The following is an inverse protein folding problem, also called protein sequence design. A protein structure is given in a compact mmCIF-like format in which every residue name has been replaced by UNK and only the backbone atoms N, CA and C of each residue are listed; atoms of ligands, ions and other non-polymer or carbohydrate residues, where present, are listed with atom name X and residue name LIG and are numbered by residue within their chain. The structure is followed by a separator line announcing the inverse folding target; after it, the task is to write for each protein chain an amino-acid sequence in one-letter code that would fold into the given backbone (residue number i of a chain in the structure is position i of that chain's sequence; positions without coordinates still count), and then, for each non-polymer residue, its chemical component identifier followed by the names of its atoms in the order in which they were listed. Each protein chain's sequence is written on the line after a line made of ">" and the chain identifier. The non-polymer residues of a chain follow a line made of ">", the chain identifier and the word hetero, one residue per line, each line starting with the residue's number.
data_IF_050304375681
#
_entry.id   IF_050304375681
#
_cell.length_a   1.000
_cell.length_b   1.000
_cell.length_c   1.000
_cell.angle_alpha   90.00
_cell.angle_beta   90.00
_cell.angle_gamma   90.00
#
_symmetry.space_group_name_H-M   'P 1'
#
loop_
_entity.id
_entity.type
_entity.pdbx_description
1 polymer ?
#
# COMPACT_ATOMS: atom_id res chain seq x y z
N UNK A 1 100.64 20.35 7.45
CA UNK A 1 100.86 19.96 9.06
C UNK A 1 99.39 20.09 9.78
N UNK A 2 98.93 18.45 9.87
CA UNK A 2 97.83 18.53 10.60
C UNK A 2 96.21 19.20 9.98
N UNK A 3 94.86 18.15 10.02
CA UNK A 3 95.07 16.96 10.31
C UNK A 3 93.71 16.55 10.37
N UNK A 4 92.56 15.58 9.74
CA UNK A 4 91.11 15.29 9.48
C UNK A 4 90.40 15.92 10.72
N UNK A 5 89.12 16.13 10.17
CA UNK A 5 87.62 15.64 10.47
C UNK A 5 86.68 15.61 9.72
N UNK A 6 86.44 14.04 9.71
CA UNK A 6 84.39 14.23 8.46
C UNK A 6 84.32 14.20 9.73
N UNK A 7 82.64 14.83 9.27
CA UNK A 7 81.47 15.24 9.95
C UNK A 7 80.29 14.96 9.07
N UNK A 8 79.39 13.77 9.27
CA UNK A 8 78.83 13.20 8.38
C UNK A 8 77.57 13.81 9.03
N UNK A 9 76.70 14.69 7.96
CA UNK A 9 75.28 15.34 8.72
C UNK A 9 73.89 14.00 7.97
N UNK A 10 73.87 13.72 8.82
CA UNK A 10 72.13 12.98 8.92
C UNK A 10 71.35 13.75 8.55
N UNK A 11 71.13 13.96 7.34
CA UNK A 11 69.33 15.01 7.47
C UNK A 11 68.52 13.79 7.10
N UNK A 12 67.88 13.80 8.07
CA UNK A 12 66.56 12.63 8.49
C UNK A 12 65.69 13.55 7.34
N UNK A 13 64.83 12.54 6.80
CA UNK A 13 63.84 12.77 6.18
C UNK A 13 62.39 12.28 6.48
N UNK A 14 62.01 13.56 7.47
CA UNK A 14 60.80 13.59 8.29
C UNK A 14 59.59 13.57 7.15
N UNK A 15 59.26 12.09 6.85
CA UNK A 15 58.22 11.93 6.21
C UNK A 15 56.68 12.26 6.77
N UNK A 16 56.44 13.78 6.34
CA UNK A 16 55.14 13.88 6.88
C UNK A 16 53.54 13.14 5.87
N UNK A 17 53.55 12.82 6.84
CA UNK A 17 52.13 11.80 6.11
C UNK A 17 50.84 12.88 6.37
N UNK A 18 50.76 12.72 5.09
CA UNK A 18 49.30 14.16 5.08
C UNK A 18 48.37 13.32 4.94
N UNK A 19 47.47 13.17 6.31
CA UNK A 19 46.12 12.04 6.51
C UNK A 19 45.02 12.92 5.78
N UNK A 20 44.81 12.07 4.86
CA UNK A 20 43.61 12.50 4.06
C UNK A 20 42.62 12.10 4.39
N UNK A 21 41.85 13.07 5.44
CA UNK A 21 40.60 12.87 5.92
C UNK A 21 39.42 12.39 5.01
N UNK A 22 39.18 11.82 4.56
CA UNK A 22 38.06 11.22 3.62
C UNK A 22 36.68 11.53 4.46
N UNK A 23 36.34 13.02 4.09
CA UNK A 23 35.05 13.02 4.75
C UNK A 23 33.88 12.42 4.49
N UNK A 24 33.26 11.43 5.08
CA UNK A 24 31.98 10.91 4.69
C UNK A 24 30.80 11.83 4.29
N UNK A 25 30.63 12.28 3.17
CA UNK A 25 29.99 13.15 2.78
C UNK A 25 28.11 12.05 3.23
N UNK A 26 27.46 12.49 4.26
CA UNK A 26 26.71 12.04 4.39
C UNK A 26 25.41 12.64 3.63
N UNK A 27 25.10 12.06 2.66
CA UNK A 27 23.76 12.48 1.55
C UNK A 27 22.76 13.04 2.44
N UNK A 28 22.03 13.74 2.72
CA UNK A 28 20.81 14.22 3.09
C UNK A 28 20.07 13.02 2.60
N UNK A 29 19.49 12.71 3.84
CA UNK A 29 18.16 12.67 3.40
C UNK A 29 17.30 12.55 2.32
N UNK A 30 16.57 11.33 1.54
CA UNK A 30 15.49 11.96 0.65
C UNK A 30 14.35 12.86 1.40
N UNK A 31 13.67 13.65 0.66
CA UNK A 31 12.67 14.15 0.84
C UNK A 31 11.44 13.38 1.17
N UNK A 32 10.35 13.48 1.71
CA UNK A 32 9.55 12.90 1.75
C UNK A 32 8.33 12.84 0.85
N UNK A 33 8.70 13.94 -0.46
CA UNK A 33 7.96 13.81 -1.96
C UNK A 33 9.03 12.45 -2.91
N UNK A 34 9.88 12.83 -2.45
CA UNK A 34 11.14 11.75 -3.00
C UNK A 34 10.72 9.99 -2.59
N UNK A 35 10.82 10.07 -1.46
CA UNK A 35 10.37 8.76 -0.84
C UNK A 35 8.87 8.29 -1.93
N UNK A 36 7.94 9.06 -1.35
CA UNK A 36 6.69 8.68 -2.02
C UNK A 36 6.62 8.69 -3.64
N UNK A 37 7.14 9.55 -4.49
CA UNK A 37 7.25 9.57 -5.63
C UNK A 37 7.73 8.17 -6.13
N UNK A 38 9.65 7.49 -5.37
CA UNK A 38 10.03 6.58 -5.72
C UNK A 38 9.39 4.98 -5.35
N UNK A 39 8.93 4.78 -4.15
CA UNK A 39 8.07 4.19 -2.97
C UNK A 39 6.61 3.80 -3.46
N UNK A 40 5.83 4.38 -3.14
CA UNK A 40 4.30 4.26 -3.15
C UNK A 40 3.43 3.84 -4.30
N UNK A 41 3.96 4.28 -5.47
CA UNK A 41 3.48 3.99 -7.14
C UNK A 41 4.16 2.70 -7.45
N UNK A 42 3.47 1.19 -7.42
CA UNK A 42 3.72 0.74 -7.99
C UNK A 42 2.92 -0.17 -8.94
N UNK A 43 3.85 -0.48 -10.65
CA UNK A 43 3.06 -1.09 -11.35
C UNK A 43 2.35 -2.07 -11.20
N UNK A 44 0.91 -2.31 -11.41
CA UNK A 44 0.31 -3.39 -10.93
C UNK A 44 -0.08 -4.70 -12.27
N UNK A 45 0.04 -3.93 -13.27
CA UNK A 45 -0.58 -4.06 -14.38
C UNK A 45 -1.74 -2.97 -15.13
N UNK A 46 -2.19 -3.35 -16.38
CA UNK A 46 -3.36 -2.38 -16.43
C UNK A 46 -4.79 -3.23 -16.73
N UNK A 47 -4.41 -4.30 -16.16
CA UNK A 47 -5.63 -5.34 -16.15
C UNK A 47 -5.47 -6.25 -14.87
N UNK A 48 -6.36 -7.18 -14.08
CA UNK A 48 -5.94 -8.41 -13.70
C UNK A 48 -6.71 -9.39 -13.10
N UNK A 49 -7.05 -10.54 -13.33
CA UNK A 49 -7.54 -11.72 -13.18
C UNK A 49 -6.93 -12.43 -12.13
N UNK A 50 -7.44 -12.16 -11.08
CA UNK A 50 -6.94 -13.47 -9.43
C UNK A 50 -7.98 -14.53 -8.80
N UNK A 51 -7.40 -15.00 -7.95
CA UNK A 51 -8.18 -15.59 -7.09
C UNK A 51 -7.55 -15.05 -5.85
N UNK A 52 -9.19 -14.60 -4.97
CA UNK A 52 -8.33 -14.40 -3.50
C UNK A 52 -9.29 -15.03 -2.17
N UNK A 53 -8.36 -14.95 -1.60
CA UNK A 53 -9.42 -15.73 -0.10
C UNK A 53 -9.06 -14.41 0.75
N UNK A 54 -10.03 -14.27 1.60
CA UNK A 54 -10.29 -12.94 2.37
C UNK A 54 -10.61 -14.33 3.71
N UNK A 55 -10.13 -13.66 4.83
CA UNK A 55 -10.48 -14.03 5.82
C UNK A 55 -10.75 -12.60 6.69
N UNK A 56 -11.89 -12.39 7.20
CA UNK A 56 -12.39 -11.88 8.26
C UNK A 56 -13.08 -12.34 9.34
N UNK A 57 -12.71 -11.43 10.35
CA UNK A 57 -12.67 -11.73 11.61
C UNK A 57 -13.28 -10.07 12.84
N UNK A 58 -14.84 -10.74 12.93
CA UNK A 58 -15.26 -9.39 13.74
C UNK A 58 -14.68 -9.56 15.08
N UNK A 59 -14.85 -8.10 16.46
CA UNK A 59 -14.03 -8.48 18.04
C UNK A 59 -14.87 -9.52 18.48
N UNK A 60 -14.21 -10.33 18.96
CA UNK A 60 -14.98 -11.28 19.89
C UNK A 60 -16.25 -12.26 18.65
N UNK A 61 -15.52 -12.30 17.67
CA UNK A 61 -16.24 -13.48 17.07
C UNK A 61 -15.73 -14.36 16.28
N UNK A 62 -16.04 -15.13 15.02
CA UNK A 62 -15.74 -16.41 14.62
C UNK A 62 -14.70 -15.85 13.21
N UNK A 63 -13.47 -16.40 12.88
CA UNK A 63 -13.40 -15.89 11.74
C UNK A 63 -13.72 -16.55 10.82
N UNK A 64 -14.27 -15.85 9.83
CA UNK A 64 -14.74 -16.29 8.48
C UNK A 64 -14.12 -16.34 7.18
N UNK A 65 -13.61 -17.61 6.42
CA UNK A 65 -12.99 -17.78 4.89
C UNK A 65 -14.06 -17.51 4.22
N UNK A 66 -13.51 -16.55 3.32
CA UNK A 66 -14.25 -16.82 1.51
C UNK A 66 -13.49 -16.42 0.90
N UNK A 67 -13.89 -17.48 -0.60
CA UNK A 67 -13.10 -17.18 -1.71
C UNK A 67 -13.57 -16.40 -2.76
N UNK A 68 -13.18 -15.69 -3.80
CA UNK A 68 -13.56 -14.55 -4.92
C UNK A 68 -12.82 -14.51 -5.73
N UNK A 69 -13.25 -15.02 -6.84
CA UNK A 69 -12.73 -14.68 -8.94
C UNK A 69 -13.15 -13.03 -8.08
N UNK A 70 -11.88 -12.65 -8.65
CA UNK A 70 -11.26 -10.91 -8.70
C UNK A 70 -11.23 -10.41 -10.29
N UNK A 71 -11.78 -9.76 -10.46
CA UNK A 71 -11.44 -8.88 -11.77
C UNK A 71 -11.10 -7.06 -11.24
N UNK A 72 -9.29 -6.80 -11.58
CA UNK A 72 -9.18 -5.77 -11.58
C UNK A 72 -8.89 -4.85 -13.00
N UNK A 73 -9.29 -3.49 -13.05
CA UNK A 73 -8.62 -2.99 -13.92
C UNK A 73 -8.60 -1.36 -13.66
N UNK A 74 -7.26 -0.91 -14.03
CA UNK A 74 -6.57 0.35 -14.12
C UNK A 74 -7.23 1.38 -14.93
N UNK A 75 -7.97 2.14 -14.79
CA UNK A 75 -8.20 3.21 -16.13
C UNK A 75 -7.70 4.73 -15.94
N UNK A 76 -6.68 4.85 -15.16
CA UNK A 76 -5.71 6.02 -15.28
C UNK A 76 -6.51 7.62 -14.69
N UNK A 77 -7.14 7.35 -14.34
CA UNK A 77 -7.91 8.85 -13.59
C UNK A 77 -8.86 9.43 -14.78
N UNK A 78 -8.76 8.63 -16.19
CA UNK A 78 -9.88 9.38 -17.00
C UNK A 78 -11.02 9.32 -16.70
N UNK A 79 -11.51 10.61 -16.97
CA UNK A 79 -13.07 10.92 -16.70
C UNK A 79 -13.25 10.69 -15.16
N UNK A 80 -12.28 11.07 -14.42
CA UNK A 80 -12.38 10.63 -13.39
C UNK A 80 -12.39 9.66 -12.66
N UNK A 81 -11.93 8.10 -12.91
CA UNK A 81 -12.10 6.76 -12.43
C UNK A 81 -10.53 6.36 -12.43
N UNK A 82 -9.87 5.79 -11.50
CA UNK A 82 -8.88 5.39 -11.35
C UNK A 82 -8.75 4.04 -11.48
N UNK A 83 -9.84 3.32 -10.79
CA UNK A 83 -9.78 1.82 -11.25
C UNK A 83 -11.24 1.04 -10.75
N UNK A 84 -11.16 0.14 -11.25
CA UNK A 84 -12.61 -0.79 -11.22
C UNK A 84 -12.28 -2.44 -10.45
N UNK A 85 -13.13 -2.09 -9.56
CA UNK A 85 -12.82 -4.47 -8.88
C UNK A 85 -14.71 -4.50 -8.73
N UNK A 86 -14.54 -5.59 -9.72
CA UNK A 86 -15.51 -6.97 -9.56
C UNK A 86 -15.05 -8.18 -8.70
N UNK A 87 -15.49 -8.22 -7.71
CA UNK A 87 -15.46 -9.56 -6.96
C UNK A 87 -16.71 -10.43 -6.90
N UNK A 88 -16.49 -11.93 -7.28
CA UNK A 88 -17.92 -12.91 -7.71
C UNK A 88 -17.18 -13.63 -6.64
N UNK A 89 -17.89 -13.90 -5.18
CA UNK A 89 -18.26 -15.61 -4.24
C UNK A 89 -17.83 -16.50 -4.90
N UNK A 90 -17.33 -17.39 -4.67
CA UNK A 90 -17.06 -18.69 -5.35
C UNK A 90 -17.09 -19.76 -4.06
N UNK A 91 -16.96 -19.16 -2.58
CA UNK A 91 -16.75 -19.66 -1.58
C UNK A 91 -17.27 -19.25 -0.31
N UNK A 92 -18.16 -19.44 0.67
CA UNK A 92 -18.88 -20.53 0.81
C UNK A 92 -20.22 -20.82 -0.38
N UNK A 93 -20.08 -21.69 -0.16
CA UNK A 93 -21.44 -21.85 -0.89
C UNK A 93 -23.01 -21.51 -0.98
N UNK A 94 -23.69 -21.38 0.74
CA UNK A 94 -24.43 -20.38 1.20
C UNK A 94 -24.04 -18.82 0.23
N UNK A 95 -23.06 -18.62 0.04
CA UNK A 95 -22.52 -16.90 -0.24
C UNK A 95 -22.44 -17.41 -1.97
N UNK A 96 -22.32 -18.04 -2.54
CA UNK A 96 -21.59 -18.41 -3.66
C UNK A 96 -22.51 -17.47 -4.81
N UNK A 97 -21.99 -16.95 -5.86
CA UNK A 97 -22.99 -15.84 -6.64
C UNK A 97 -23.17 -14.66 -6.05
N UNK A 98 -22.74 -14.36 -5.07
CA UNK A 98 -22.52 -12.86 -4.55
C UNK A 98 -21.84 -12.47 -5.06
N UNK A 99 -21.96 -11.04 -5.52
CA UNK A 99 -20.98 -9.82 -6.90
C UNK A 99 -20.94 -8.96 -5.76
N UNK A 100 -19.59 -8.23 -5.28
CA UNK A 100 -19.57 -6.65 -5.14
C UNK A 100 -18.55 -6.09 -6.03
N UNK A 101 -19.12 -4.74 -6.53
CA UNK A 101 -18.31 -4.26 -7.30
C UNK A 101 -18.17 -2.97 -6.57
N UNK A 102 -16.88 -2.14 -6.92
CA UNK A 102 -16.02 -0.93 -6.66
C UNK A 102 -15.46 -0.01 -7.47
N UNK A 103 -15.60 1.31 -8.15
CA UNK A 103 -15.59 2.50 -8.82
C UNK A 103 -14.38 3.12 -8.17
N UNK A 104 -13.36 3.10 -7.96
CA UNK A 104 -12.23 4.18 -7.42
C UNK A 104 -12.06 5.53 -8.37
N UNK A 105 -12.01 6.67 -7.55
CA UNK A 105 -11.95 7.52 -8.10
C UNK A 105 -11.17 8.75 -7.83
N UNK A 106 -10.51 9.41 -8.83
CA UNK A 106 -9.69 10.62 -8.27
C UNK A 106 -10.60 11.87 -7.38
N UNK A 107 -9.28 12.02 -6.63
CA UNK A 107 -9.30 13.18 -5.66
C UNK A 107 -10.45 14.26 -6.15
N UNK A 108 -9.81 14.63 -7.19
CA UNK A 108 -10.10 16.15 -8.17
C UNK A 108 -11.43 15.63 -9.12
N UNK A 109 -12.27 14.96 -8.71
CA UNK A 109 -13.24 14.29 -8.98
C UNK A 109 -14.54 14.95 -8.06
N UNK A 110 -14.11 14.69 -6.83
CA UNK A 110 -15.19 15.18 -5.87
C UNK A 110 -16.30 13.50 -5.63
N UNK A 111 -16.02 12.77 -6.42
CA UNK A 111 -16.70 11.67 -5.89
C UNK A 111 -16.01 10.73 -5.24
N UNK A 112 -17.14 10.46 -3.92
CA UNK A 112 -17.17 9.46 -3.35
C UNK A 112 -16.80 8.05 -4.07
N UNK A 113 -16.21 7.10 -3.50
CA UNK A 113 -16.30 5.68 -4.06
C UNK A 113 -17.59 5.13 -4.20
N UNK A 114 -17.50 4.20 -5.47
CA UNK A 114 -18.93 4.10 -5.88
C UNK A 114 -19.53 2.77 -5.38
N UNK A 115 -20.21 1.93 -5.01
CA UNK A 115 -20.09 0.76 -3.99
C UNK A 115 -21.55 -0.31 -4.69
N UNK A 116 -21.79 -1.54 -5.01
CA UNK A 116 -22.37 -2.12 -5.24
C UNK A 116 -22.46 -3.83 -5.00
N UNK A 117 -23.70 -4.18 -4.51
CA UNK A 117 -23.74 -5.28 -3.97
C UNK A 117 -25.04 -6.27 -4.75
N UNK A 118 -24.70 -6.93 -5.62
CA UNK A 118 -25.56 -8.00 -6.36
C UNK A 118 -25.84 -9.52 -5.26
N UNK A 119 -27.01 -9.53 -4.60
CA UNK A 119 -28.13 -10.78 -3.89
C UNK A 119 -28.84 -11.63 -4.73
N UNK A 120 -28.12 -12.75 -4.91
CA UNK A 120 -28.56 -13.72 -6.27
C UNK A 120 -29.86 -14.24 -5.44
N UNK A 121 -30.35 -13.80 -4.03
CA UNK A 121 -31.33 -14.52 -3.32
C UNK A 121 -32.39 -13.31 -4.07
N UNK A 122 -32.29 -12.57 -3.59
CA UNK A 122 -32.95 -10.80 -4.66
C UNK A 122 -33.16 -10.44 -5.83
N UNK A 123 -31.99 -11.35 -6.63
CA UNK A 123 -32.04 -11.09 -8.29
C UNK A 123 -31.87 -9.50 -8.17
N UNK A 124 -31.42 -8.81 -7.00
CA UNK A 124 -30.85 -7.42 -7.04
C UNK A 124 -29.77 -6.80 -6.68
N UNK A 125 -29.35 -5.88 -7.62
CA UNK A 125 -28.17 -5.19 -7.22
C UNK A 125 -28.59 -3.79 -6.82
N UNK A 126 -28.08 -3.70 -5.22
CA UNK A 126 -27.81 -2.76 -4.59
C UNK A 126 -26.79 -1.67 -4.41
N UNK A 127 -27.19 -0.63 -4.53
CA UNK A 127 -25.84 0.36 -4.37
C UNK A 127 -25.32 0.30 -2.65
N UNK A 128 -24.89 0.01 -2.58
CA UNK A 128 -24.02 0.58 -0.85
C UNK A 128 -23.56 2.11 -1.01
N UNK A 129 -24.03 2.55 0.28
CA UNK A 129 -23.73 4.57 0.79
C UNK A 129 -23.13 4.10 1.69
N UNK A 130 -22.23 5.15 1.49
CA UNK A 130 -20.57 5.35 2.79
C UNK A 130 -21.25 5.16 4.02
N UNK A 131 -20.86 4.30 4.88
CA UNK A 131 -21.61 4.51 6.52
C UNK A 131 -20.85 5.91 7.31
N UNK A 132 -21.69 5.90 8.02
CA UNK A 132 -21.21 7.08 9.50
C UNK A 132 -19.09 6.41 9.75
N UNK A 133 -18.81 7.84 9.62
CA UNK A 133 -17.38 7.76 9.64
C UNK A 133 -17.22 7.10 10.89
N UNK A 134 -17.75 7.31 12.19
CA UNK A 134 -18.18 6.76 13.69
C UNK A 134 -18.34 5.61 14.04
N UNK A 135 -18.91 4.58 12.76
CA UNK A 135 -19.45 3.10 13.00
C UNK A 135 -17.88 2.36 13.28
N UNK A 136 -18.57 1.75 14.65
CA UNK A 136 -16.98 0.74 14.96
C UNK A 136 -17.12 -0.83 14.92
N UNK A 137 -18.50 -1.20 14.34
CA UNK A 137 -18.37 -2.27 14.16
C UNK A 137 -17.33 -3.53 13.06
N UNK A 138 -17.06 -2.29 12.05
CA UNK A 138 -16.09 -2.40 11.05
C UNK A 138 -14.76 -2.19 11.12
N UNK A 139 -14.03 -2.89 10.97
CA UNK A 139 -12.33 -2.23 10.80
C UNK A 139 -11.82 -1.21 9.45
N UNK A 140 -12.26 -1.82 8.26
CA UNK A 140 -12.43 -0.85 7.02
C UNK A 140 -13.35 -0.07 7.22
N UNK A 141 -12.59 1.70 6.85
CA UNK A 141 -13.94 2.84 6.71
C UNK A 141 -13.78 2.76 5.72
N UNK A 142 -14.63 3.53 5.13
CA UNK A 142 -14.97 4.21 3.32
C UNK A 142 -13.97 4.70 2.80
N UNK A 143 -13.15 5.67 3.65
CA UNK A 143 -11.57 6.06 3.66
C UNK A 143 -10.94 5.29 2.99
N UNK A 144 -11.03 4.39 3.53
CA UNK A 144 -9.85 3.31 2.88
C UNK A 144 -10.07 2.19 1.96
N UNK A 145 -11.51 3.19 1.39
CA UNK A 145 -11.60 2.25 -0.14
C UNK A 145 -11.57 3.18 -1.39
N UNK A 146 -10.82 4.58 -0.86
CA UNK A 146 -10.35 5.38 -1.85
C UNK A 146 -9.02 5.50 -1.88
N UNK A 147 -8.62 5.57 -3.58
CA UNK A 147 -7.21 5.86 -3.92
C UNK A 147 -7.02 7.43 -3.52
N UNK A 148 -6.17 7.39 -2.44
CA UNK A 148 -5.66 9.03 -1.76
C UNK A 148 -4.30 9.39 -2.25
N UNK A 149 -4.84 10.56 -2.94
CA UNK A 149 -3.77 11.12 -3.99
C UNK A 149 -2.82 11.85 -3.30
N UNK A 150 -1.19 11.82 -2.84
CA UNK A 150 -0.16 12.67 -2.46
C UNK A 150 -0.76 13.99 -1.83
N UNK A 151 -1.07 14.90 -3.47
CA UNK A 151 -1.68 16.20 -3.05
C UNK A 151 -2.90 16.38 -1.79
N UNK A 152 -3.42 15.68 -1.46
CA UNK A 152 -4.59 15.61 -0.53
C UNK A 152 -4.60 15.99 1.32
N UNK A 153 -2.77 15.55 1.11
CA UNK A 153 -1.98 15.70 2.39
C UNK A 153 -0.89 16.62 2.56
N UNK A 154 -0.59 16.89 4.08
CA UNK A 154 0.67 17.66 3.92
C UNK A 154 1.61 16.27 4.37
N UNK A 155 2.60 16.03 3.64
CA UNK A 155 3.63 14.64 4.03
C UNK A 155 5.11 15.75 4.64
N UNK A 156 5.49 15.02 5.21
CA UNK A 156 6.50 15.06 6.35
C UNK A 156 7.23 14.02 6.19
N UNK A 157 8.45 13.58 6.52
CA UNK A 157 9.49 12.47 6.99
C UNK A 157 9.35 12.45 8.22
N UNK A 158 9.13 11.66 8.98
CA UNK A 158 9.27 11.22 10.22
C UNK A 158 10.69 10.35 10.81
N UNK A 159 11.45 9.82 9.68
CA UNK A 159 12.64 9.74 10.31
C UNK A 159 13.06 8.08 9.54
N UNK A 160 13.75 7.48 10.02
CA UNK A 160 14.18 6.16 9.85
C UNK A 160 14.09 5.00 11.22
N UNK A 161 13.37 3.89 10.59
CA UNK A 161 13.27 2.54 11.62
C UNK A 161 13.79 1.35 11.07
N UNK A 162 14.50 0.74 11.92
CA UNK A 162 14.84 -0.88 11.43
C UNK A 162 14.28 -1.75 12.52
N UNK A 163 13.59 -2.67 11.76
CA UNK A 163 12.14 -4.11 12.34
C UNK A 163 12.84 -5.11 11.46
N UNK A 164 12.19 -6.10 11.92
CA UNK A 164 12.27 -7.72 12.03
C UNK A 164 13.50 -7.67 10.68
N UNK A 165 14.83 -6.98 10.59
CA UNK A 165 16.31 -7.56 9.77
C UNK A 165 15.77 -5.88 8.54
N UNK A 166 14.88 -5.55 8.26
CA UNK A 166 14.16 -4.67 7.33
C UNK A 166 14.45 -3.06 7.64
N UNK A 167 15.13 -1.99 6.90
CA UNK A 167 14.83 -0.77 6.82
C UNK A 167 14.02 -0.03 6.67
N UNK A 168 13.28 1.06 7.09
CA UNK A 168 12.33 2.37 6.21
C UNK A 168 12.40 3.32 6.65
N UNK A 169 11.92 3.94 5.51
CA UNK A 169 11.83 5.33 5.94
C UNK A 169 9.98 5.85 6.40
N UNK A 170 9.65 6.37 6.97
CA UNK A 170 8.55 6.54 7.84
C UNK A 170 8.03 7.83 7.15
N UNK A 171 7.14 8.01 6.58
CA UNK A 171 6.75 9.38 6.18
C UNK A 171 5.09 9.53 6.71
N UNK A 172 4.46 10.78 7.83
CA UNK A 172 3.43 10.98 8.61
C UNK A 172 2.50 11.78 6.88
N UNK A 173 1.38 11.35 6.86
CA UNK A 173 0.63 11.79 5.93
C UNK A 173 -0.61 12.34 6.77
N UNK A 174 -0.77 13.84 6.50
CA UNK A 174 -1.78 14.33 7.59
C UNK A 174 -2.90 15.28 6.52
N UNK A 175 -4.34 14.31 6.48
CA UNK A 175 -5.18 14.87 5.40
C UNK A 175 -5.73 16.23 5.35
N UNK A 176 -5.83 17.23 4.83
CA UNK A 176 -6.23 18.39 4.78
C UNK A 176 -7.62 18.29 4.89
N UNK A 177 -8.54 16.72 4.66
CA UNK A 177 -9.82 17.07 4.75
C UNK A 177 -9.66 15.46 4.63
N UNK A 178 -10.29 14.54 5.80
CA UNK A 178 -10.63 13.12 6.17
C UNK A 178 -11.33 13.26 7.05
N UNK A 179 -12.97 12.62 7.53
CA UNK A 179 -14.05 12.44 8.60
C UNK A 179 -13.10 11.31 9.66
N UNK A 180 -12.08 10.84 9.14
CA UNK A 180 -11.85 9.63 9.83
C UNK A 180 -10.28 9.70 10.88
N UNK A 181 -9.13 9.99 10.14
CA UNK A 181 -8.26 9.74 10.51
C UNK A 181 -7.35 11.03 10.51
N UNK A 182 -6.84 11.70 11.83
CA UNK A 182 -6.09 11.87 11.62
C UNK A 182 -4.30 12.83 11.29
N UNK A 183 -4.07 11.24 11.29
CA UNK A 183 -3.02 11.05 10.48
C UNK A 183 -2.80 9.74 9.86
N UNK A 184 -1.79 9.18 9.04
CA UNK A 184 -1.31 8.14 8.39
C UNK A 184 0.11 7.71 8.45
N UNK A 185 0.98 7.12 9.14
CA UNK A 185 2.45 7.23 8.71
C UNK A 185 2.65 6.09 8.12
N UNK A 186 3.26 5.96 7.19
CA UNK A 186 3.18 4.84 5.94
C UNK A 186 5.16 4.66 5.87
N UNK A 187 5.22 3.44 6.06
CA UNK A 187 6.18 2.82 6.32
C UNK A 187 6.96 2.91 4.91
N UNK A 188 8.09 2.96 4.21
CA UNK A 188 8.55 2.81 3.32
C UNK A 188 9.59 1.67 3.31
N UNK A 189 9.45 0.22 3.17
CA UNK A 189 10.90 -0.90 3.17
C UNK A 189 11.77 0.11 2.03
N UNK A 190 13.14 0.32 2.48
CA UNK A 190 14.13 0.97 1.49
C UNK A 190 14.67 0.28 0.26
N UNK A 191 13.83 -1.40 0.37
CA UNK A 191 14.51 -2.32 -0.17
C UNK A 191 16.12 -2.66 -0.25
N UNK A 192 17.05 -3.43 -0.92
CA UNK A 192 17.95 -3.43 -1.77
C UNK A 192 18.90 -1.85 -2.03
N UNK A 193 18.08 -1.64 -3.24
CA UNK A 193 18.36 -0.67 -3.73
C UNK A 193 16.87 0.43 -4.37
N UNK A 194 16.76 1.52 -4.48
CA UNK A 194 16.15 2.56 -4.93
C UNK A 194 14.53 2.38 -5.30
N UNK A 195 14.87 1.19 -6.42
CA UNK A 195 14.13 1.09 -7.18
C UNK A 195 13.23 -0.77 -6.46
N UNK A 196 13.56 -1.00 -5.68
CA UNK A 196 13.19 -2.04 -5.22
C UNK A 196 12.30 -1.23 -3.66
N UNK A 197 12.50 -0.24 -2.96
CA UNK A 197 11.83 0.54 -2.05
C UNK A 197 9.91 0.35 -2.29
N UNK A 198 9.30 -0.10 -1.50
CA UNK A 198 8.01 -0.34 -1.51
C UNK A 198 7.70 0.21 0.02
N UNK A 199 5.88 0.51 0.05
CA UNK A 199 4.95 0.80 1.00
C UNK A 199 4.80 -0.70 1.20
N UNK A 200 5.56 -1.26 2.75
CA UNK A 200 4.94 -2.28 3.70
C UNK A 200 3.75 -2.59 4.47
N UNK A 201 3.66 -0.89 5.03
CA UNK A 201 2.73 -0.89 6.30
C UNK A 201 2.30 1.03 6.32
N UNK A 202 1.34 0.53 7.37
CA UNK A 202 0.75 2.00 7.08
C UNK A 202 -0.15 1.70 8.52
N UNK A 203 0.70 2.70 9.73
CA UNK A 203 -0.33 3.13 10.86
C UNK A 203 -1.45 3.96 10.93
N UNK A 204 -2.61 3.86 11.18
CA UNK A 204 -3.35 4.95 11.30
C UNK A 204 -4.04 5.58 12.57
N UNK A 205 -3.86 6.57 12.24
CA UNK A 205 -4.19 7.48 13.75
C UNK A 205 -5.85 8.02 13.80
N UNK A 206 -6.47 8.02 14.72
CA UNK A 206 -7.86 8.70 14.59
C UNK A 206 -7.57 9.71 15.07
N UNK A 207 -8.90 10.61 15.27
CA UNK A 207 -8.93 12.17 15.56
C UNK A 207 -8.16 12.67 16.91
N UNK A 208 -8.35 11.66 17.92
CA UNK A 208 -7.65 11.88 18.79
C UNK A 208 -6.16 11.87 19.22
N UNK A 209 -5.79 11.00 18.12
CA UNK A 209 -3.71 11.32 18.05
C UNK A 209 -4.01 9.47 17.92
N UNK A 210 -4.75 8.83 18.45
CA UNK A 210 -4.84 7.54 18.93
C UNK A 210 -4.27 6.39 17.78
N UNK A 211 -3.19 5.44 17.96
CA UNK A 211 -3.21 4.52 16.86
C UNK A 211 -4.49 3.64 16.91
N UNK A 212 -5.21 3.26 15.91
CA UNK A 212 -6.35 2.99 16.06
C UNK A 212 -6.55 1.29 15.14
N UNK A 213 -5.47 1.03 14.32
CA UNK A 213 -5.24 0.37 13.09
C UNK A 213 -4.13 0.06 12.24
N UNK A 214 -3.52 -1.05 12.10
CA UNK A 214 -2.65 -0.87 10.81
C UNK A 214 -2.55 -1.92 9.95
N UNK A 215 -1.99 -1.78 8.80
CA UNK A 215 -2.11 -2.46 7.58
C UNK A 215 -0.46 -2.70 7.49
N UNK A 216 -0.38 -4.24 6.87
CA UNK A 216 0.76 -4.86 6.31
C UNK A 216 0.43 -5.10 4.62
N UNK A 217 1.74 -4.88 3.99
CA UNK A 217 0.97 -5.47 2.55
C UNK A 217 2.73 -5.95 2.30
N UNK A 218 2.38 -7.19 2.20
CA UNK A 218 3.72 -8.40 0.88
C UNK A 218 3.24 -7.98 -0.25
N UNK A 219 4.61 -7.82 -0.77
CA UNK A 219 4.31 -7.65 -2.24
C UNK A 219 5.33 -9.18 -3.22
N UNK A 220 4.23 -9.59 -4.18
CA UNK A 220 5.48 -10.58 -5.15
C UNK A 220 5.33 -9.49 -6.30
N UNK A 221 6.84 -10.08 -6.90
CA UNK A 221 7.00 -9.31 -8.41
C UNK A 221 6.46 -10.38 -9.52
N UNK A 222 6.12 -10.05 -10.49
CA UNK A 222 6.02 -10.75 -11.54
C UNK A 222 6.36 -10.29 -13.22
N UNK A 223 7.48 -10.17 -13.75
CA UNK A 223 8.15 -9.24 -14.40
C UNK A 223 8.38 -7.92 -13.63
N UNK A 224 7.45 -7.05 -14.61
CA UNK A 224 7.73 -5.85 -14.40
C UNK A 224 6.89 -5.04 -12.86
N UNK A 225 5.70 -6.16 -12.90
CA UNK A 225 4.68 -5.98 -12.39
C UNK A 225 4.64 -6.23 -10.69
N UNK A 226 4.51 -5.51 -10.03
CA UNK A 226 4.22 -5.29 -8.34
C UNK A 226 2.91 -6.02 -7.96
N UNK A 227 2.40 -7.07 -7.53
CA UNK A 227 1.25 -7.60 -7.00
C UNK A 227 1.18 -7.51 -5.23
N UNK A 228 0.53 -7.75 -4.66
CA UNK A 228 -0.10 -7.65 -3.60
C UNK A 228 -0.28 -8.93 -3.44
N UNK A 229 0.81 -9.53 -2.54
CA UNK A 229 0.45 -11.57 -2.54
C UNK A 229 -0.74 -11.35 -1.35
N UNK A 230 -0.19 -10.69 -0.04
CA UNK A 230 -0.79 -10.58 0.92
C UNK A 230 -0.92 -9.20 1.56
N UNK A 231 -2.42 -8.89 2.12
CA UNK A 231 -2.48 -7.66 3.20
C UNK A 231 -3.05 -8.18 4.39
N UNK A 232 -2.14 -7.75 5.49
CA UNK A 232 -3.40 -7.64 6.50
C UNK A 232 -3.52 -6.43 7.43
N UNK A 233 -4.89 -6.37 7.69
CA UNK A 233 -5.67 -5.26 8.53
C UNK A 233 -5.70 -5.42 9.77
N UNK A 234 -4.91 -4.76 10.77
CA UNK A 234 -5.35 -5.26 12.22
C UNK A 234 -5.74 -4.49 12.98
N UNK A 235 -6.73 -4.38 14.06
CA UNK A 235 -7.31 -2.69 14.66
C UNK A 235 -6.33 -2.95 16.50
N UNK A 236 -5.73 -2.08 16.79
CA UNK A 236 -4.99 -2.26 17.59
C UNK A 236 -5.77 -2.27 18.88
N UNK A 237 -6.92 -1.97 18.96
CA UNK A 237 -7.64 -2.04 20.50
C UNK A 237 -9.25 -3.11 20.52
N UNK A 238 -8.75 -4.25 19.63
CA UNK A 238 -9.74 -5.34 19.35
C UNK A 238 -8.93 -6.55 18.77
N UNK A 239 -9.27 -8.21 18.64
CA UNK A 239 -9.10 -8.81 18.06
C UNK A 239 -9.52 -9.22 16.50
N UNK A 240 -9.96 -7.84 16.19
CA UNK A 240 -10.16 -8.19 14.71
C UNK A 240 -9.16 -7.65 13.61
N UNK A 241 -9.45 -8.42 12.59
CA UNK A 241 -8.67 -8.59 11.81
C UNK A 241 -9.27 -8.72 10.03
N UNK A 242 -8.49 -8.40 9.45
CA UNK A 242 -8.95 -9.00 7.95
C UNK A 242 -7.47 -9.37 7.11
N UNK A 243 -7.50 -10.75 6.77
CA UNK A 243 -6.38 -11.12 5.27
C UNK A 243 -7.18 -10.83 4.26
N UNK A 244 -6.02 -10.09 3.53
CA UNK A 244 -6.59 -11.12 1.85
C UNK A 244 -5.27 -11.44 1.33
N UNK A 245 -5.28 -12.85 0.71
CA UNK A 245 -4.49 -13.84 0.24
C UNK A 245 -4.45 -13.93 -1.26
N UNK A 246 -3.76 -13.43 -2.29
CA UNK A 246 -3.97 -13.57 -3.67
C UNK A 246 -3.65 -14.47 -4.31
N UNK A 247 -4.05 -15.47 -5.04
CA UNK A 247 -3.80 -16.23 -5.81
C UNK A 247 -3.87 -16.79 -6.73
N UNK A 248 -3.21 -17.17 -8.16
CA UNK A 248 -3.07 -17.29 -9.81
C UNK A 248 -3.25 -16.08 -10.34
N UNK A 249 -3.01 -15.18 -10.03
CA UNK A 249 -2.91 -13.75 -10.99
C UNK A 249 -2.51 -14.09 -12.21
N UNK A 250 -3.73 -13.11 -12.95
CA UNK A 250 -3.04 -13.03 -13.94
C UNK A 250 -2.97 -11.92 -14.60
N UNK A 251 -1.72 -11.10 -15.35
CA UNK A 251 -1.69 -9.92 -15.33
C UNK A 251 -1.97 -9.73 -16.88
N UNK A 252 -2.66 -8.29 -17.08
CA UNK A 252 -3.26 -7.74 -18.66
C UNK A 252 -3.50 -8.96 -19.28
N UNK A 253 -4.61 -9.77 -19.01
CA UNK A 253 -5.59 -10.42 -19.28
C UNK A 253 -6.52 -10.08 -20.52
N UNK A 254 -6.39 -8.75 -20.61
CA UNK A 254 -7.72 -8.27 -21.97
C UNK A 254 -8.74 -7.34 -21.28
N UNK A 255 -9.00 -7.39 -20.07
CA UNK A 255 -10.35 -7.53 -19.76
C UNK A 255 -11.66 -6.23 -20.44
N UNK A 256 -12.39 -7.06 -20.95
CA UNK A 256 -13.26 -5.54 -21.35
C UNK A 256 -13.94 -4.49 -20.54
N UNK A 257 -14.46 -3.72 -20.78
CA UNK A 257 -15.07 -2.67 -20.11
C UNK A 257 -16.20 -3.54 -19.72
N UNK A 258 -17.04 -3.82 -20.40
CA UNK A 258 -18.45 -4.27 -20.00
C UNK A 258 -18.37 -5.46 -19.25
N UNK A 259 -17.49 -5.71 -18.64
CA UNK A 259 -17.54 -6.31 -17.26
C UNK A 259 -17.65 -5.99 -15.92
N UNK A 260 -17.52 -4.60 -15.80
CA UNK A 260 -17.73 -3.81 -14.88
C UNK A 260 -19.42 -3.18 -14.59
N UNK A 261 -20.01 -3.93 -15.24
CA UNK A 261 -21.53 -3.27 -15.10
C UNK A 261 -22.65 -4.10 -14.11
N UNK A 262 -23.38 -3.47 -13.39
CA UNK A 262 -24.28 -4.19 -12.41
C UNK A 262 -24.83 -5.50 -13.39
N UNK A 263 -24.93 -5.24 -14.85
CA UNK A 263 -25.60 -6.61 -15.22
C UNK A 263 -24.80 -8.08 -15.51
N UNK A 264 -23.54 -7.78 -15.43
CA UNK A 264 -22.48 -8.25 -15.23
C UNK A 264 -22.50 -9.26 -13.66
N UNK A 265 -22.38 -7.93 -12.82
CA UNK A 265 -22.74 -8.95 -11.55
C UNK A 265 -24.08 -10.13 -11.51
N UNK A 266 -24.90 -9.29 -12.30
CA UNK A 266 -26.31 -10.45 -12.15
C UNK A 266 -26.02 -11.55 -12.91
N UNK A 267 -25.36 -11.41 -13.90
CA UNK A 267 -25.08 -12.86 -14.84
C UNK A 267 -23.74 -13.76 -14.13
N UNK A 268 -23.08 -13.22 -13.28
CA UNK A 268 -22.12 -13.70 -12.78
C UNK A 268 -20.58 -14.05 -13.73
N UNK A 269 -19.73 -14.63 -13.44
CA UNK A 269 -18.22 -14.81 -14.51
C UNK A 269 -17.81 -15.75 -14.48
N UNK A 270 -17.97 -16.25 -15.59
CA UNK A 270 -17.36 -18.10 -15.95
C UNK A 270 -16.61 -18.08 -17.05
N UNK A 271 -15.00 -18.31 -16.81
CA UNK A 271 -13.97 -18.83 -17.87
C UNK A 271 -14.61 -19.31 -18.98
#
# INVERSE_FOLDING_TARGET
>A
MNKMALVGILCKTSLLTLGIFTHAIASDPPSASEIINQCYYKYAGDDQRSYMQITLKAAGGKAQISEYTRLWKHYGGEKGVVDKVLLFTDTPLKDKGLAFMRWGHTGASNKATEQWIYLPDLRKVRRITPRDPETKEWIIKDEDLRLREPHEDNHTFAGEKTADGNSYYLVDFKPHNDPVYSKRTFWFNKGDNVSDCSLDKVDFYDKRGEKTKQQLIEWRREGKAWIWDKVVIEDTNSDAYIHYDMKQVEINVGLDDALFTQRSMQKGYSK
#
